data_IF_138085195799
#
_entry.id   IF_138085195799
#
_cell.length_a   1.000
_cell.length_b   1.000
_cell.length_c   1.000
_cell.angle_alpha   90.00
_cell.angle_beta   90.00
_cell.angle_gamma   90.00
#
_symmetry.space_group_name_H-M   'P 1'
#
loop_
_entity.id
_entity.type
_entity.pdbx_description
1 polymer ?
#
# COMPACT_ATOMS: atom_id res chain seq x y z
N UNK A 1 9.08 31.81 -9.94
CA UNK A 1 8.67 31.64 -9.12
C UNK A 1 9.55 31.21 -8.13
N UNK A 2 9.47 31.64 -6.83
CA UNK A 2 10.83 31.09 -5.57
C UNK A 2 11.05 30.37 -5.33
N UNK A 3 12.05 29.15 -5.60
CA UNK A 3 12.22 27.77 -5.80
C UNK A 3 12.71 27.31 -4.40
N UNK A 4 12.06 27.62 -3.27
CA UNK A 4 12.40 27.14 -2.31
C UNK A 4 11.18 26.14 -1.22
N UNK A 5 11.98 25.06 -1.40
CA UNK A 5 11.00 24.20 -0.56
C UNK A 5 10.48 24.65 0.40
N UNK A 6 9.61 24.65 0.40
CA UNK A 6 8.26 24.63 2.13
C UNK A 6 9.12 24.47 3.05
N UNK A 7 9.42 24.36 4.85
CA UNK A 7 9.97 24.47 5.39
C UNK A 7 8.92 23.47 6.44
N UNK A 8 7.65 23.37 5.80
CA UNK A 8 6.86 22.39 6.82
C UNK A 8 6.91 21.21 5.74
N UNK A 9 7.63 21.04 4.38
CA UNK A 9 7.68 19.90 3.79
C UNK A 9 8.69 19.60 4.26
N UNK A 10 10.38 19.93 4.58
CA UNK A 10 11.23 20.02 4.68
C UNK A 10 10.79 19.34 6.56
N UNK A 11 10.31 19.73 6.90
CA UNK A 11 9.52 19.01 8.37
C UNK A 11 8.82 17.78 8.24
N UNK A 12 8.49 17.66 7.48
CA UNK A 12 7.14 16.75 7.39
C UNK A 12 8.63 15.20 6.96
N UNK A 13 9.36 15.49 5.80
CA UNK A 13 10.47 14.71 5.95
C UNK A 13 10.70 14.23 6.88
N UNK A 14 11.42 15.25 7.34
CA UNK A 14 12.49 14.89 8.74
C UNK A 14 11.76 13.64 9.67
N UNK A 15 10.60 14.25 10.00
CA UNK A 15 9.27 13.50 10.80
C UNK A 15 9.39 12.32 10.16
N UNK A 16 9.33 12.13 9.42
CA UNK A 16 9.26 10.74 8.31
C UNK A 16 10.71 9.78 8.68
N UNK A 17 11.43 10.34 8.41
CA UNK A 17 12.93 9.45 8.33
C UNK A 17 13.12 9.41 10.06
N UNK A 18 12.42 9.97 10.70
CA UNK A 18 12.72 10.40 12.26
C UNK A 18 11.89 9.13 12.54
N UNK A 19 10.97 7.92 11.79
CA UNK A 19 9.84 7.26 12.28
C UNK A 19 8.65 7.94 12.67
N UNK A 20 8.45 9.19 12.73
CA UNK A 20 7.29 9.76 13.52
C UNK A 20 6.43 10.12 12.03
N UNK A 21 5.94 8.80 11.87
CA UNK A 21 4.85 9.13 10.49
C UNK A 21 3.65 9.20 10.77
N UNK A 22 3.12 9.92 11.94
CA UNK A 22 1.63 10.53 12.04
C UNK A 22 1.51 12.07 12.12
N UNK A 23 3.25 12.03 12.96
CA UNK A 23 3.11 13.52 12.38
C UNK A 23 3.77 14.58 10.91
N UNK A 24 4.27 13.47 10.64
CA UNK A 24 4.90 13.71 9.34
C UNK A 24 3.54 13.71 8.29
N UNK A 25 2.38 13.11 7.78
CA UNK A 25 1.71 13.02 7.54
C UNK A 25 0.26 14.20 8.26
N UNK A 26 0.48 14.81 9.67
CA UNK A 26 -0.28 15.81 9.25
C UNK A 26 0.46 16.77 8.71
N UNK A 27 1.60 16.93 8.88
CA UNK A 27 2.31 17.99 8.17
C UNK A 27 1.99 17.71 6.19
N UNK A 28 2.31 16.59 5.72
CA UNK A 28 1.73 16.76 4.17
C UNK A 28 0.37 16.52 4.05
N UNK A 29 -0.64 16.28 4.55
CA UNK A 29 -1.72 16.81 4.46
C UNK A 29 -2.50 18.21 4.82
N UNK A 30 -1.79 18.44 5.94
CA UNK A 30 -1.96 19.95 5.70
C UNK A 30 -1.41 20.93 4.70
N UNK A 31 -0.25 20.63 4.00
CA UNK A 31 0.49 21.25 3.24
C UNK A 31 -0.66 21.19 1.88
N UNK A 32 -1.14 19.94 1.35
CA UNK A 32 -1.79 19.63 0.27
C UNK A 32 -3.39 20.25 0.61
N UNK A 33 -3.88 20.56 1.63
CA UNK A 33 -5.15 21.13 1.59
C UNK A 33 -4.96 22.45 1.82
N UNK A 34 -3.95 23.05 2.61
CA UNK A 34 -3.82 24.36 1.93
C UNK A 34 -2.94 25.17 1.28
N UNK A 35 -2.54 24.65 0.04
CA UNK A 35 -1.29 24.60 -1.25
C UNK A 35 -2.24 24.29 -2.15
N UNK A 36 -3.81 24.82 -2.82
CA UNK A 36 -3.84 24.51 -4.15
C UNK A 36 -3.29 24.68 -5.56
N UNK A 37 -2.56 25.47 -5.68
CA UNK A 37 -1.64 25.79 -6.51
C UNK A 37 -0.19 25.68 -6.40
N UNK A 38 0.42 25.17 -5.54
CA UNK A 38 1.61 24.85 -4.96
C UNK A 38 2.03 23.71 -5.90
N UNK A 39 3.49 23.31 -6.73
CA UNK A 39 3.54 22.31 -7.71
C UNK A 39 4.00 21.20 -6.75
N UNK A 40 4.26 21.22 -5.72
CA UNK A 40 4.61 20.09 -4.78
C UNK A 40 3.15 19.52 -4.16
N UNK A 41 2.33 20.02 -4.11
CA UNK A 41 0.99 19.91 -3.93
C UNK A 41 0.94 18.38 -3.79
N UNK A 42 0.71 17.34 -5.14
CA UNK A 42 0.57 16.68 -5.55
C UNK A 42 1.88 15.44 -5.06
N UNK A 43 2.84 15.73 -4.79
CA UNK A 43 4.12 15.37 -4.07
C UNK A 43 3.64 14.94 -2.46
N UNK A 44 3.02 15.56 -1.59
CA UNK A 44 2.34 15.94 -0.02
C UNK A 44 1.26 14.67 -0.59
N UNK A 45 0.48 14.89 -1.59
CA UNK A 45 -0.70 13.74 -1.12
C UNK A 45 -0.08 12.42 -1.56
N UNK A 46 0.64 12.00 -2.54
CA UNK A 46 1.78 10.72 -2.45
C UNK A 46 2.08 10.45 -1.14
N UNK A 47 2.92 11.77 -0.48
CA UNK A 47 3.38 11.04 0.77
C UNK A 47 2.55 10.87 2.20
N UNK A 48 1.28 11.40 2.25
CA UNK A 48 0.57 10.94 2.82
C UNK A 48 0.05 9.25 2.96
N UNK A 49 0.18 9.34 1.79
CA UNK A 49 -0.07 7.30 1.46
C UNK A 49 1.52 6.78 2.05
N UNK A 50 2.38 7.34 1.50
CA UNK A 50 3.90 6.92 1.91
C UNK A 50 3.96 6.79 3.44
N UNK A 51 3.72 8.06 3.88
CA UNK A 51 3.72 7.23 5.44
C UNK A 51 2.77 6.47 5.82
N UNK A 52 1.39 5.90 5.83
CA UNK A 52 0.86 4.55 6.11
C UNK A 52 1.12 3.26 5.89
N UNK A 53 1.81 3.55 4.81
CA UNK A 53 3.01 2.40 4.14
C UNK A 53 3.74 2.08 4.96
N UNK A 54 4.80 3.23 5.35
CA UNK A 54 6.16 3.09 6.10
C UNK A 54 5.12 2.76 7.87
N UNK A 55 4.03 2.98 7.96
CA UNK A 55 3.73 2.42 9.49
C UNK A 55 3.14 1.07 9.71
N UNK A 56 3.19 0.61 8.20
CA UNK A 56 2.58 -0.91 8.25
C UNK A 56 1.08 -0.76 8.22
N UNK A 57 0.59 0.46 8.24
CA UNK A 57 -1.34 0.73 8.08
C UNK A 57 -1.08 0.24 6.46
N UNK A 58 -1.24 -1.03 5.89
CA UNK A 58 -1.80 -0.99 4.49
C UNK A 58 -2.95 -0.56 3.69
N UNK A 59 -3.57 -0.79 4.85
CA UNK A 59 -5.35 -0.55 4.28
C UNK A 59 -5.20 0.97 4.31
N UNK A 60 -4.77 1.43 4.82
CA UNK A 60 -4.52 3.54 4.85
C UNK A 60 -4.10 3.42 3.37
N UNK A 61 -2.67 3.04 3.56
CA UNK A 61 -1.79 2.96 1.98
C UNK A 61 -2.59 2.40 0.85
N UNK A 62 -3.21 1.94 0.48
CA UNK A 62 -4.04 1.50 -0.14
C UNK A 62 -5.13 2.61 -0.47
N UNK A 63 -5.70 3.25 0.13
CA UNK A 63 -6.58 4.19 -0.44
C UNK A 63 -6.13 5.36 -0.60
N UNK A 64 -5.05 6.02 0.27
CA UNK A 64 -4.26 6.90 -0.28
C UNK A 64 -3.45 7.06 -1.53
N UNK A 65 -3.17 5.78 -1.79
CA UNK A 65 -2.32 5.68 -3.59
C UNK A 65 -3.39 6.15 -4.24
N UNK A 66 -4.57 5.29 -4.03
CA UNK A 66 -6.06 5.41 -5.33
C UNK A 66 -6.20 7.37 -5.13
N UNK A 67 -6.23 7.48 -3.91
CA UNK A 67 -6.72 8.81 -3.59
C UNK A 67 -5.64 9.96 -4.28
N UNK A 68 -4.46 9.50 -4.50
CA UNK A 68 -3.44 10.04 -5.03
C UNK A 68 -3.57 9.55 -6.93
N UNK A 69 -3.53 8.87 -7.11
CA UNK A 69 -3.70 8.28 -8.82
C UNK A 69 -5.12 8.74 -9.11
N UNK A 70 -5.96 8.84 -8.66
CA UNK A 70 -7.22 9.71 -9.09
C UNK A 70 -6.97 11.34 -8.56
N UNK A 71 -6.16 11.95 -8.24
CA UNK A 71 -5.89 12.91 -8.00
C UNK A 71 -4.79 13.75 -8.94
N UNK A 72 -4.05 12.64 -9.15
CA UNK A 72 -3.00 13.05 -10.80
C UNK A 72 -3.75 12.47 -11.99
N UNK A 73 -4.83 11.75 -12.38
CA UNK A 73 -5.99 11.45 -13.28
C UNK A 73 -6.21 12.59 -13.97
N UNK A 74 -6.89 13.37 -13.09
CA UNK A 74 -8.00 14.95 -13.51
C UNK A 74 -6.98 16.53 -13.15
N UNK A 75 -5.63 16.12 -13.20
CA UNK A 75 -4.51 17.19 -13.52
C UNK A 75 -4.97 17.47 -14.98
N UNK A 76 -5.00 18.71 -15.28
CA UNK A 76 -5.33 19.23 -16.32
C UNK A 76 -3.99 20.52 -16.41
N UNK A 77 -3.58 20.66 -17.53
CA UNK A 77 -2.84 22.32 -17.37
C UNK A 77 -1.10 22.33 -16.34
N UNK A 78 -0.45 20.80 -16.46
CA UNK A 78 0.60 20.77 -15.82
C UNK A 78 1.53 20.71 -16.89
N UNK A 79 2.85 21.32 -16.69
CA UNK A 79 3.90 21.83 -16.86
C UNK A 79 4.47 20.46 -17.32
N UNK A 80 5.57 20.65 -18.35
CA UNK A 80 6.50 19.36 -19.17
C UNK A 80 6.60 18.59 -17.97
N UNK A 81 7.42 19.43 -17.03
CA UNK A 81 8.33 19.54 -15.76
C UNK A 81 7.35 18.40 -14.83
N UNK A 82 6.29 19.18 -14.62
CA UNK A 82 5.72 18.59 -13.46
C UNK A 82 5.16 17.45 -13.99
N UNK A 83 4.65 16.88 -15.16
CA UNK A 83 4.17 15.90 -15.79
C UNK A 83 5.47 15.05 -15.68
N UNK A 84 6.28 14.95 -16.02
CA UNK A 84 7.49 13.97 -16.06
C UNK A 84 7.69 13.34 -14.03
N UNK A 85 7.10 14.41 -13.54
CA UNK A 85 7.08 14.21 -12.13
C UNK A 85 6.07 13.10 -11.95
N UNK A 86 5.11 13.88 -11.78
CA UNK A 86 3.79 12.49 -12.06
C UNK A 86 3.34 11.97 -12.37
N UNK A 87 3.77 11.46 -13.33
CA UNK A 87 4.25 10.29 -14.20
C UNK A 87 5.68 9.42 -13.40
N UNK A 88 6.51 10.05 -12.93
CA UNK A 88 7.69 8.64 -11.92
C UNK A 88 7.03 8.74 -10.66
N UNK A 89 5.66 9.78 -9.81
CA UNK A 89 5.72 9.29 -8.42
C UNK A 89 4.13 8.48 -9.00
N UNK A 90 3.45 8.39 -10.50
CA UNK A 90 2.34 8.09 -10.62
C UNK A 90 2.63 5.81 -10.85
N UNK A 91 3.93 5.97 -11.22
CA UNK A 91 4.91 4.34 -11.37
C UNK A 91 5.22 4.09 -9.93
N UNK A 92 5.71 4.77 -9.09
CA UNK A 92 5.90 4.71 -7.90
C UNK A 92 5.04 3.90 -6.87
N UNK A 93 3.71 5.01 -7.01
CA UNK A 93 2.78 4.28 -6.63
C UNK A 93 1.71 3.35 -7.03
N UNK A 94 1.59 2.90 -8.00
CA UNK A 94 1.31 1.56 -8.47
C UNK A 94 2.13 0.09 -8.18
N UNK A 95 3.82 0.56 -8.23
CA UNK A 95 4.71 -0.76 -7.46
C UNK A 95 4.35 -0.72 -6.08
N UNK A 96 4.12 -0.15 -5.28
CA UNK A 96 3.75 -0.07 -3.86
C UNK A 96 2.80 -0.53 -3.63
N UNK A 97 1.73 -0.39 -4.48
CA UNK A 97 0.11 -1.16 -4.30
C UNK A 97 0.30 -3.12 -4.47
N UNK A 98 1.46 -3.09 -5.73
CA UNK A 98 1.74 -4.12 -6.20
C UNK A 98 2.80 -4.66 -4.79
N UNK A 99 2.89 -4.56 -4.17
CA UNK A 99 3.99 -4.80 -3.34
C UNK A 99 2.96 -5.41 -1.76
N UNK A 100 2.11 -4.33 -1.95
CA UNK A 100 1.26 -4.34 -0.69
C UNK A 100 0.56 -5.99 -1.12
N UNK A 101 -0.22 -6.11 -2.70
CA UNK A 101 -1.01 -7.22 -2.97
C UNK A 101 -0.02 -8.28 -2.95
N UNK A 102 1.44 -8.37 -3.54
CA UNK A 102 2.34 -9.27 -3.23
C UNK A 102 2.30 -9.87 -1.91
N UNK A 103 2.08 -8.85 -0.96
CA UNK A 103 2.57 -9.30 0.42
C UNK A 103 1.22 -9.83 1.33
N UNK A 104 0.41 -9.14 0.60
CA UNK A 104 -1.45 -9.78 1.10
C UNK A 104 -1.14 -11.50 0.74
N UNK A 105 -0.75 -11.87 -0.59
CA UNK A 105 -0.91 -12.71 -0.89
C UNK A 105 0.37 -13.86 -0.83
N UNK A 106 1.24 -13.09 -0.38
CA UNK A 106 2.53 -14.29 0.35
C UNK A 106 1.87 -15.56 1.48
N UNK A 107 1.02 -15.00 2.05
CA UNK A 107 0.24 -15.70 3.21
C UNK A 107 -0.79 -16.58 2.53
N UNK A 108 -1.22 -16.94 1.52
CA UNK A 108 -2.12 -17.39 0.52
C UNK A 108 -1.98 -18.52 0.00
N UNK A 109 -0.74 -19.24 0.04
CA UNK A 109 -0.15 -20.20 -0.73
C UNK A 109 0.11 -21.21 0.77
N UNK A 110 -0.08 -21.38 1.51
CA UNK A 110 -0.20 -22.33 3.40
C UNK A 110 -1.22 -23.54 2.43
N UNK A 111 -0.19 -24.52 2.72
CA UNK A 111 -0.91 -25.67 2.23
C UNK A 111 -0.32 -26.68 3.80
N UNK A 112 -1.56 -27.36 3.89
CA UNK A 112 -1.61 -28.48 4.58
C UNK A 112 -1.45 -29.73 3.84
N UNK A 113 -0.42 -30.63 4.28
CA UNK A 113 -0.31 -31.72 3.58
C UNK A 113 -0.30 -32.57 5.20
N UNK A 114 -1.19 -33.68 5.69
CA UNK A 114 -1.88 -34.55 6.22
C UNK A 114 -2.22 -35.95 5.91
N UNK A 115 -1.80 -37.21 6.39
CA UNK A 115 -2.32 -38.60 6.42
C UNK A 115 -3.67 -38.83 5.92
N UNK A 116 -4.16 -39.26 4.94
CA UNK A 116 -6.07 -39.11 5.36
C UNK A 116 -6.96 -39.54 6.33
N UNK A 117 -6.21 -40.17 7.58
CA UNK A 117 -6.71 -41.41 8.19
C UNK A 117 -6.39 -39.87 9.67
N UNK A 118 -5.84 -39.05 9.16
CA UNK A 118 -5.92 -37.65 10.18
C UNK A 118 -7.46 -37.20 10.37
N UNK A 119 -8.48 -37.92 10.35
CA UNK A 119 -9.51 -36.84 10.74
C UNK A 119 -9.58 -35.39 11.75
N UNK A 120 -8.85 -35.45 12.86
CA UNK A 120 -8.54 -33.94 13.52
C UNK A 120 -7.85 -33.54 12.79
N UNK A 121 -6.83 -33.49 11.94
CA UNK A 121 -5.92 -32.78 11.12
C UNK A 121 -7.14 -31.95 10.35
N UNK A 122 -7.68 -32.29 9.69
CA UNK A 122 -8.58 -32.11 8.27
C UNK A 122 -10.14 -31.18 9.72
N UNK A 123 -10.39 -31.41 10.29
CA UNK A 123 -11.44 -30.70 10.98
C UNK A 123 -11.13 -29.64 10.97
N UNK A 124 -9.77 -29.40 11.92
CA UNK A 124 -8.91 -28.40 12.02
C UNK A 124 -8.70 -27.52 11.01
N UNK A 125 -8.22 -27.99 10.17
CA UNK A 125 -7.82 -27.22 8.97
C UNK A 125 -8.99 -26.57 7.83
N UNK A 126 -10.06 -27.66 8.27
CA UNK A 126 -11.40 -26.30 7.39
C UNK A 126 -12.24 -25.82 8.45
N UNK A 127 -11.80 -25.73 9.92
CA UNK A 127 -12.29 -24.76 11.03
C UNK A 127 -11.78 -23.38 10.62
N UNK A 128 -10.88 -23.76 10.00
CA UNK A 128 -9.50 -22.07 10.00
C UNK A 128 -9.72 -21.83 8.45
N UNK A 129 -10.80 -22.32 7.77
CA UNK A 129 -10.93 -21.80 6.32
C UNK A 129 -10.48 -22.47 5.14
N UNK A 130 -9.25 -23.24 5.90
CA UNK A 130 -8.89 -24.55 4.29
C UNK A 130 -9.86 -25.28 3.98
N UNK A 131 -9.56 -25.20 2.30
CA UNK A 131 -10.32 -26.11 1.42
C UNK A 131 -9.74 -27.70 1.04
N UNK A 132 -10.20 -28.91 1.17
CA UNK A 132 -9.64 -29.56 0.41
C UNK A 132 -9.59 -29.56 -1.04
N UNK A 133 -8.57 -30.15 -1.42
CA UNK A 133 -7.73 -30.02 -2.61
C UNK A 133 -7.70 -31.45 -3.76
N UNK A 134 -8.18 -32.68 -2.66
CA UNK A 134 -7.61 -33.72 -3.77
C UNK A 134 -6.38 -34.25 -2.35
N UNK A 135 -5.69 -35.60 -3.28
CA UNK A 135 -4.42 -36.26 -2.27
C UNK A 135 -3.16 -36.02 -3.40
N UNK A 136 -2.15 -35.85 -2.73
CA UNK A 136 -1.02 -35.51 -3.42
C UNK A 136 0.07 -36.52 -2.54
N UNK A 137 1.22 -37.03 -3.06
CA UNK A 137 2.21 -38.13 -2.25
C UNK A 137 1.35 -39.01 -0.92
N UNK A 138 -0.05 -39.73 -1.58
CA UNK A 138 -0.75 -40.80 -0.39
C UNK A 138 -0.98 -39.25 1.04
N UNK A 139 -0.81 -37.85 0.73
CA UNK A 139 -1.78 -37.19 1.68
C UNK A 139 -2.57 -36.13 1.07
N UNK A 140 -3.53 -35.94 1.71
CA UNK A 140 -4.66 -35.13 1.62
C UNK A 140 -4.42 -33.73 1.63
N UNK A 141 -4.34 -32.93 0.83
CA UNK A 141 -4.04 -31.54 0.87
C UNK A 141 -5.28 -30.61 0.65
N UNK A 142 -4.81 -29.85 1.78
CA UNK A 142 -5.82 -28.51 2.03
C UNK A 142 -5.16 -27.43 1.76
N UNK A 143 -5.76 -26.48 0.94
CA UNK A 143 -5.42 -25.00 0.67
C UNK A 143 -6.27 -23.63 1.54
N UNK A 144 -5.91 -22.52 2.18
CA UNK A 144 -6.59 -21.87 2.84
C UNK A 144 -7.42 -21.27 1.37
N UNK A 145 -8.58 -21.10 1.05
CA UNK A 145 -9.06 -20.15 -0.18
C UNK A 145 -9.77 -18.97 0.94
N UNK A 146 -8.58 -17.80 0.09
CA UNK A 146 -9.78 -16.43 0.50
C UNK A 146 -10.69 -16.06 -0.27
N UNK A 147 -11.51 -15.80 0.80
CA UNK A 147 -13.00 -15.08 0.21
C UNK A 147 -12.45 -13.43 -0.23
N UNK A 148 -12.61 -14.02 -1.96
CA UNK A 148 -12.53 -12.38 -2.50
C UNK A 148 -13.55 -12.13 -1.91
#
# INVERSE_FOLDING_TARGET
MNKDIPEMLIRAQELQKGGDYTYSRKLYKEFFECNDTHPLRFKALFEVADNYYHAKDYKSAMHGYEDFLEYCSVQEDVTEQESGWIDAYTKLANSRLEMIEQAKNKGKSVIIECSPEQFVTRHIAMSFGFKYQGEQDECSIYKLQVIK
#
